data_IF_802676436490
#
_entry.id   IF_802676436490
#
_cell.length_a   1.000
_cell.length_b   1.000
_cell.length_c   1.000
_cell.angle_alpha   90.00
_cell.angle_beta   90.00
_cell.angle_gamma   90.00
#
_symmetry.space_group_name_H-M   'P 1'
#
loop_
_entity.id
_entity.type
_entity.pdbx_description
1 polymer ?
#
# COMPACT_ATOMS: atom_id res chain seq x y z
N UNK A 1 20.54 -19.52 -23.02
CA UNK A 1 20.42 -19.25 -21.28
C UNK A 1 19.66 -18.62 -21.47
N UNK A 2 19.18 -17.49 -22.16
CA UNK A 2 18.93 -16.36 -22.51
C UNK A 2 17.68 -15.48 -22.76
N UNK A 3 16.18 -16.13 -23.04
CA UNK A 3 15.58 -15.62 -22.94
C UNK A 3 14.31 -15.98 -21.95
N UNK A 4 14.99 -16.35 -20.57
CA UNK A 4 13.30 -16.89 -19.66
C UNK A 4 13.95 -15.85 -18.87
N UNK A 5 15.23 -15.83 -18.18
CA UNK A 5 15.60 -14.86 -16.98
C UNK A 5 15.70 -12.95 -17.18
N UNK A 6 15.72 -12.96 -18.68
CA UNK A 6 15.26 -11.32 -18.78
C UNK A 6 13.66 -11.50 -18.77
N UNK A 7 12.90 -11.94 -19.17
CA UNK A 7 11.29 -11.87 -18.39
C UNK A 7 10.87 -11.63 -17.50
N UNK A 8 11.64 -12.72 -16.35
CA UNK A 8 11.08 -12.60 -14.82
C UNK A 8 11.44 -11.60 -14.38
N UNK A 9 12.80 -11.26 -14.62
CA UNK A 9 13.52 -9.91 -14.00
C UNK A 9 12.68 -8.68 -14.73
N UNK A 10 12.14 -7.93 -15.73
CA UNK A 10 11.13 -7.39 -15.80
C UNK A 10 10.00 -7.67 -15.65
N UNK A 11 9.79 -8.83 -14.90
CA UNK A 11 7.86 -8.98 -14.52
C UNK A 11 8.39 -8.38 -13.02
N UNK A 12 10.08 -9.04 -12.32
CA UNK A 12 9.61 -8.30 -11.10
C UNK A 12 9.72 -7.25 -10.71
N UNK A 13 10.70 -6.73 -11.79
CA UNK A 13 10.53 -4.62 -11.85
C UNK A 13 9.15 -4.37 -11.82
N UNK A 14 8.27 -4.70 -13.02
CA UNK A 14 6.88 -3.94 -12.50
C UNK A 14 6.20 -4.10 -11.51
N UNK A 15 6.13 -5.00 -10.96
CA UNK A 15 5.47 -5.97 -9.74
C UNK A 15 6.26 -4.70 -8.91
N UNK A 16 7.59 -4.52 -9.08
CA UNK A 16 8.04 -3.93 -7.28
C UNK A 16 7.14 -2.49 -7.69
N UNK A 17 7.84 -1.83 -8.82
CA UNK A 17 6.91 -0.73 -9.01
C UNK A 17 5.53 0.07 -9.25
N UNK A 18 4.93 -0.78 -9.67
CA UNK A 18 3.26 -1.10 -9.42
C UNK A 18 3.23 -1.04 -7.59
N UNK A 19 3.74 -1.67 -6.92
CA UNK A 19 3.71 -2.05 -5.42
C UNK A 19 4.19 -0.75 -4.94
N UNK A 20 5.32 0.13 -5.39
CA UNK A 20 5.54 1.30 -4.71
C UNK A 20 4.21 2.50 -5.08
N UNK A 21 4.29 2.15 -6.14
CA UNK A 21 2.59 3.24 -6.95
C UNK A 21 1.50 3.02 -5.99
N UNK A 22 1.22 1.99 -5.15
CA UNK A 22 0.33 1.77 -4.76
C UNK A 22 0.73 1.83 -2.82
N UNK A 23 1.91 1.52 -2.93
CA UNK A 23 2.28 2.58 -1.34
C UNK A 23 2.29 4.00 -1.38
N UNK A 24 2.47 4.60 -2.66
CA UNK A 24 1.96 6.27 -2.54
C UNK A 24 1.04 6.52 -2.49
N UNK A 25 0.29 5.90 -3.15
CA UNK A 25 -1.40 6.09 -3.32
C UNK A 25 -1.65 5.81 -1.74
N UNK A 26 -1.88 5.13 -1.14
CA UNK A 26 -2.31 4.53 0.61
C UNK A 26 -1.54 5.70 1.04
N UNK A 27 -0.57 5.96 0.95
CA UNK A 27 0.38 6.81 1.79
C UNK A 27 -0.22 8.57 1.42
N UNK A 28 -0.74 8.71 0.50
CA UNK A 28 -1.30 9.46 0.50
C UNK A 28 -3.13 9.53 0.65
N UNK A 29 -3.91 8.66 0.59
CA UNK A 29 -4.77 8.43 1.45
C UNK A 29 -4.92 8.36 2.62
N UNK A 30 -4.03 7.37 3.16
CA UNK A 30 -3.56 7.68 5.23
C UNK A 30 -3.11 9.34 5.37
N UNK A 31 -2.32 9.74 4.42
CA UNK A 31 -2.80 11.18 5.20
C UNK A 31 -4.06 12.57 5.38
N UNK A 32 -4.94 11.82 4.48
CA UNK A 32 -6.00 12.22 4.72
C UNK A 32 -6.97 11.55 5.99
N UNK A 33 -6.90 10.68 6.59
CA UNK A 33 -7.52 9.81 7.76
C UNK A 33 -6.15 10.78 8.93
N UNK A 34 -5.16 10.73 8.91
CA UNK A 34 -4.37 11.53 9.99
C UNK A 34 -5.10 12.97 10.01
N UNK A 35 -5.31 13.54 9.00
CA UNK A 35 -5.88 14.76 9.25
C UNK A 35 -6.80 15.09 9.66
N UNK A 36 -7.79 13.98 9.71
CA UNK A 36 -9.31 13.67 10.04
C UNK A 36 -9.44 13.23 11.62
N UNK A 37 -8.11 12.42 11.98
CA UNK A 37 -7.84 12.14 13.41
C UNK A 37 -7.56 13.26 13.95
N UNK A 38 -6.58 14.24 13.37
CA UNK A 38 -6.27 15.50 14.30
C UNK A 38 -7.36 16.85 14.24
N UNK A 39 -8.38 16.35 13.55
CA UNK A 39 -9.28 18.07 13.69
C UNK A 39 -10.31 17.35 14.48
N UNK A 40 -9.88 15.89 14.84
CA UNK A 40 -11.71 15.16 15.75
C UNK A 40 -12.78 15.14 14.57
N UNK A 41 -12.40 15.57 13.06
CA UNK A 41 -13.53 15.32 12.14
C UNK A 41 -13.28 13.44 11.21
N UNK A 42 -14.15 12.78 11.89
CA UNK A 42 -14.21 11.16 11.12
C UNK A 42 -14.56 11.32 9.59
N UNK A 43 -13.71 10.69 8.82
CA UNK A 43 -14.29 10.55 7.43
C UNK A 43 -15.47 9.74 7.17
N UNK A 44 -16.69 9.87 6.80
CA UNK A 44 -17.80 9.75 6.40
C UNK A 44 -18.27 8.73 5.18
N UNK A 45 -17.82 7.02 5.39
CA UNK A 45 -18.32 6.53 4.15
C UNK A 45 -19.60 6.06 4.17
N UNK A 46 -19.96 6.52 2.97
CA UNK A 46 -21.26 6.50 2.49
C UNK A 46 -21.45 5.22 1.87
N UNK A 47 -20.79 4.34 1.18
CA UNK A 47 -20.90 2.84 0.51
C UNK A 47 -21.27 2.54 1.57
N UNK A 48 -22.37 1.42 1.00
CA UNK A 48 -23.06 0.38 1.99
C UNK A 48 -21.76 -0.72 2.57
N UNK A 49 -21.08 -1.22 2.00
CA UNK A 49 -20.08 -1.84 2.17
C UNK A 49 -19.00 -1.36 3.35
N UNK A 50 -18.90 -0.42 3.60
CA UNK A 50 -17.95 0.40 4.39
C UNK A 50 -18.79 0.97 5.54
N UNK A 51 -20.65 1.38 6.10
CA UNK A 51 -20.81 2.11 6.98
C UNK A 51 -20.10 1.50 8.20
N UNK A 52 -20.05 0.25 8.26
CA UNK A 52 -19.25 -0.17 9.81
C UNK A 52 -18.23 1.00 9.90
N UNK A 53 -17.29 1.13 9.04
CA UNK A 53 -16.60 1.98 9.30
C UNK A 53 -16.33 3.13 10.17
N UNK A 54 -17.52 3.74 10.26
CA UNK A 54 -18.43 5.25 10.67
C UNK A 54 -18.67 4.94 11.71
N UNK A 55 -18.40 3.47 12.30
CA UNK A 55 -19.04 3.36 14.01
C UNK A 55 -17.23 3.64 14.93
N UNK A 56 -16.24 3.17 13.85
CA UNK A 56 -15.10 3.67 14.61
C UNK A 56 -14.51 4.91 14.76
N UNK A 57 -14.13 5.19 15.79
CA UNK A 57 -13.09 6.57 16.04
C UNK A 57 -12.06 6.42 15.05
N UNK A 58 -12.16 7.77 14.82
CA UNK A 58 -11.30 8.93 14.03
C UNK A 58 -9.60 7.40 13.77
N UNK A 59 -9.34 7.69 15.40
CA UNK A 59 -8.17 7.35 15.75
C UNK A 59 -7.70 5.90 15.02
N UNK A 60 -9.02 4.82 15.29
CA UNK A 60 -8.86 3.85 14.71
C UNK A 60 -9.17 3.37 12.89
N UNK A 61 -9.28 4.23 12.56
CA UNK A 61 -9.51 4.95 11.40
C UNK A 61 -8.12 4.83 10.53
N UNK A 62 -7.56 5.95 11.08
CA UNK A 62 -6.56 5.89 11.13
C UNK A 62 -5.40 4.82 11.21
N UNK A 63 -5.48 4.20 12.73
CA UNK A 63 -4.52 3.19 12.66
C UNK A 63 -4.73 1.89 11.43
N UNK A 64 -6.08 1.83 10.78
CA UNK A 64 -6.30 0.80 9.74
C UNK A 64 -5.68 1.43 8.90
N UNK A 65 -5.54 3.23 8.45
CA UNK A 65 -4.94 3.40 7.04
C UNK A 65 -3.30 2.89 6.97
N UNK A 66 -2.76 3.23 8.09
CA UNK A 66 -1.28 3.32 8.48
C UNK A 66 -1.15 1.23 8.56
N UNK A 67 -2.04 0.59 9.16
CA UNK A 67 -2.01 -0.77 8.66
C UNK A 67 -1.57 -1.24 7.08
N UNK A 68 -2.46 -0.40 6.30
CA UNK A 68 -2.44 -0.81 4.84
C UNK A 68 -1.38 -0.52 4.30
N UNK A 69 -1.06 0.85 4.47
CA UNK A 69 0.57 1.30 3.81
C UNK A 69 1.40 0.25 4.34
N UNK A 70 1.31 0.25 5.64
CA UNK A 70 2.50 -0.81 6.45
C UNK A 70 2.52 -2.00 5.34
N UNK A 71 1.48 -2.98 5.33
CA UNK A 71 1.16 -4.20 4.46
C UNK A 71 1.98 -3.90 3.35
N UNK A 72 1.49 -2.93 2.16
CA UNK A 72 1.96 -2.71 1.08
C UNK A 72 3.63 -2.52 1.01
N UNK A 73 3.98 -1.35 2.05
CA UNK A 73 5.37 -1.11 2.04
C UNK A 73 6.04 -2.80 2.03
N UNK A 74 5.34 -3.56 2.95
CA UNK A 74 6.46 -4.57 2.94
C UNK A 74 6.36 -5.94 1.80
N UNK A 75 5.26 -5.59 1.34
CA UNK A 75 4.97 -6.60 0.13
C UNK A 75 6.04 -5.88 -1.36
N UNK A 76 5.89 -4.32 -1.47
CA UNK A 76 6.72 -3.57 -2.33
C UNK A 76 8.10 -3.80 -2.39
N UNK A 77 8.66 -3.94 -0.31
CA UNK A 77 10.00 -4.35 -0.51
C UNK A 77 10.20 -5.59 -0.54
N UNK A 78 9.49 -6.69 0.43
CA UNK A 78 9.92 -7.77 -0.29
C UNK A 78 10.19 -8.50 -2.20
N UNK A 79 9.06 -7.67 -2.79
CA UNK A 79 9.22 -7.69 -4.76
C UNK A 79 10.47 -7.15 -5.05
N UNK A 80 10.73 -5.78 -4.17
CA UNK A 80 12.60 -5.36 -4.81
C UNK A 80 13.35 -6.47 -4.12
N UNK A 81 13.18 -7.03 -3.34
CA UNK A 81 14.08 -7.64 -2.56
C UNK A 81 14.64 -8.86 -3.88
N UNK A 82 13.43 -9.53 -3.96
CA UNK A 82 13.01 -10.43 -5.39
C UNK A 82 13.88 -9.81 -6.36
N UNK A 83 13.59 -8.88 -7.00
CA UNK A 83 13.80 -8.31 -8.00
C UNK A 83 15.50 -8.04 -8.31
N UNK A 84 15.98 -7.49 -7.10
CA UNK A 84 17.68 -7.33 -6.62
C UNK A 84 18.54 -8.63 -6.76
N UNK A 85 17.35 -9.83 -6.54
CA UNK A 85 18.16 -11.31 -6.52
C UNK A 85 18.00 -11.66 -7.75
N UNK A 86 17.07 -11.47 -8.57
CA UNK A 86 16.82 -12.03 -10.34
C UNK A 86 18.53 -11.10 -11.03
N UNK A 87 18.57 -9.77 -10.55
CA UNK A 87 19.43 -9.20 -11.07
C UNK A 87 20.94 -9.54 -10.80
N UNK A 88 21.17 -10.07 -9.74
CA UNK A 88 22.45 -10.56 -9.19
C UNK A 88 22.94 -11.79 -9.78
N UNK A 89 22.37 -12.72 -10.36
CA UNK A 89 22.12 -14.05 -10.96
C UNK A 89 21.72 -15.42 -9.47
#
# INVERSE_FOLDING_TARGET
MTNKDGGDTELAFIGALSLWLLVSLFSWVASHFYYAWQSNEPIEFTSRGLRFMNLLPASIQFAISVSVVAFFTYEAAKQSVKFVKLLRG
#
